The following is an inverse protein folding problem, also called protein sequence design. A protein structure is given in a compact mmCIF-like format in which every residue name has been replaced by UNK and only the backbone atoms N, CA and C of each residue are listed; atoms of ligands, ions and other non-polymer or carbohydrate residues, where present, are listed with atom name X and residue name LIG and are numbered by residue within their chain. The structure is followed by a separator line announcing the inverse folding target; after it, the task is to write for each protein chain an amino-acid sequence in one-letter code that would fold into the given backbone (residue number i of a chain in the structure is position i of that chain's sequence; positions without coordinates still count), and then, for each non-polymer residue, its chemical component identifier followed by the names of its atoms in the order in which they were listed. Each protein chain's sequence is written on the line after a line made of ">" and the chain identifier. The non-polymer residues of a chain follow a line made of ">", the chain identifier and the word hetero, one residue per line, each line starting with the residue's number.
data_IF_728327845861
#
_entry.id   IF_728327845861
#
_cell.length_a   1.000
_cell.length_b   1.000
_cell.length_c   1.000
_cell.angle_alpha   90.00
_cell.angle_beta   90.00
_cell.angle_gamma   90.00
#
_symmetry.space_group_name_H-M   'P 1'
#
loop_
_entity.id
_entity.type
_entity.pdbx_description
1 polymer ?
#
# COMPACT_ATOMS: atom_id res chain seq x y z
N UNK A 1 -64.30 -34.95 29.61
CA UNK A 1 -63.59 -34.59 31.10
C UNK A 1 -62.21 -34.79 30.62
N UNK A 2 -61.75 -33.88 31.46
CA UNK A 2 -59.76 -33.81 31.61
C UNK A 2 -59.20 -34.09 30.19
N UNK A 3 -59.16 -32.25 29.82
CA UNK A 3 -57.64 -30.80 30.29
C UNK A 3 -56.27 -31.64 30.37
N UNK A 4 -55.52 -31.15 29.52
CA UNK A 4 -54.47 -30.56 29.79
C UNK A 4 -53.43 -31.38 29.38
N UNK A 5 -51.34 -31.08 28.39
CA UNK A 5 -50.99 -30.14 27.99
C UNK A 5 -49.51 -30.33 28.49
N UNK A 6 -48.76 -29.59 27.18
CA UNK A 6 -47.79 -29.43 27.32
C UNK A 6 -47.01 -29.59 26.07
N UNK A 7 -47.12 -28.30 25.08
CA UNK A 7 -45.76 -27.42 24.42
C UNK A 7 -44.24 -28.42 24.26
N UNK A 8 -43.61 -28.78 23.35
CA UNK A 8 -42.02 -28.06 23.12
C UNK A 8 -42.03 -28.31 21.45
N UNK A 9 -42.18 -27.04 20.92
CA UNK A 9 -41.35 -26.77 19.81
C UNK A 9 -39.96 -26.66 19.61
N UNK A 10 -38.96 -27.47 19.03
CA UNK A 10 -37.89 -27.95 19.70
C UNK A 10 -37.82 -26.82 18.27
N UNK A 11 -37.14 -25.36 18.20
CA UNK A 11 -36.68 -25.14 17.20
C UNK A 11 -35.28 -24.85 17.63
N UNK A 12 -33.87 -25.61 16.25
CA UNK A 12 -32.93 -25.55 16.58
C UNK A 12 -31.89 -24.54 15.90
N UNK A 13 -31.65 -22.97 16.62
CA UNK A 13 -31.47 -22.14 16.01
C UNK A 13 -29.81 -22.74 16.48
N UNK A 14 -29.61 -22.85 14.76
CA UNK A 14 -27.81 -23.17 14.63
C UNK A 14 -27.04 -22.01 14.61
N UNK A 15 -26.46 -21.43 15.83
CA UNK A 15 -26.02 -20.29 16.01
C UNK A 15 -24.04 -20.64 15.36
N UNK A 16 -24.36 -20.20 13.84
CA UNK A 16 -22.43 -20.18 13.30
C UNK A 16 -22.46 -18.95 14.24
N UNK A 17 -21.31 -19.25 15.20
CA UNK A 17 -20.19 -18.64 15.48
C UNK A 17 -19.10 -18.11 14.16
N UNK A 18 -19.61 -17.20 13.59
CA UNK A 18 -18.21 -16.64 13.27
C UNK A 18 -17.13 -16.15 13.95
N UNK A 19 -16.48 -17.19 14.26
CA UNK A 19 -15.20 -16.74 15.09
C UNK A 19 -14.25 -15.89 14.50
N UNK A 20 -14.27 -14.63 14.20
CA UNK A 20 -13.27 -13.18 13.73
C UNK A 20 -12.36 -13.31 14.51
N UNK A 21 -11.27 -14.74 14.42
CA UNK A 21 -10.44 -14.57 14.77
C UNK A 21 -9.22 -13.07 14.19
N UNK A 22 -9.29 -12.12 14.48
CA UNK A 22 -7.92 -10.57 14.37
C UNK A 22 -7.07 -11.64 13.55
N UNK A 23 -7.03 -11.47 12.30
CA UNK A 23 -5.69 -12.10 11.57
C UNK A 23 -4.35 -10.92 11.83
N UNK A 24 -4.03 -11.14 13.00
CA UNK A 24 -2.78 -10.53 13.43
C UNK A 24 -1.39 -10.90 12.36
N UNK A 25 -1.55 -9.97 11.33
CA UNK A 25 -0.26 -10.50 10.23
C UNK A 25 0.84 -10.02 11.04
N UNK A 26 1.77 -10.97 10.53
CA UNK A 26 3.16 -11.17 11.16
C UNK A 26 4.09 -9.68 11.02
N UNK A 27 4.99 -9.04 11.64
CA UNK A 27 5.66 -7.57 11.35
C UNK A 27 7.25 -8.39 11.18
N UNK A 28 7.91 -7.49 10.20
CA UNK A 28 9.04 -7.57 9.64
C UNK A 28 9.78 -6.31 10.05
N UNK A 29 11.14 -6.17 10.37
CA UNK A 29 11.85 -5.48 10.39
C UNK A 29 12.60 -4.76 9.22
N UNK A 30 12.16 -3.49 9.29
CA UNK A 30 12.46 -2.38 8.05
C UNK A 30 12.49 -1.01 8.25
N UNK A 31 13.66 -0.68 7.85
CA UNK A 31 14.45 0.87 7.93
C UNK A 31 13.61 1.51 7.11
N UNK A 32 13.40 2.84 7.20
CA UNK A 32 13.01 4.13 6.35
C UNK A 32 13.72 5.05 6.28
N UNK A 33 13.62 5.56 5.13
CA UNK A 33 14.78 6.96 4.65
C UNK A 33 13.86 7.69 4.09
N UNK A 34 14.03 8.56 4.47
CA UNK A 34 13.47 9.98 3.27
C UNK A 34 14.59 10.47 2.55
N UNK A 35 15.80 10.11 2.82
CA UNK A 35 16.89 10.28 1.35
C UNK A 35 17.53 9.34 1.07
N UNK A 36 18.52 9.39 0.35
CA UNK A 36 19.98 8.71 0.71
C UNK A 36 20.92 9.42 1.38
N UNK A 37 20.72 10.61 1.98
CA UNK A 37 21.88 11.13 2.97
C UNK A 37 21.52 10.52 4.26
N UNK A 38 20.55 10.40 4.43
CA UNK A 38 19.63 9.86 5.82
C UNK A 38 19.93 9.21 5.79
N UNK A 39 20.01 7.69 4.91
CA UNK A 39 20.68 7.03 5.33
C UNK A 39 21.90 6.61 5.93
N UNK A 40 22.64 7.49 4.90
CA UNK A 40 24.27 7.66 4.86
C UNK A 40 24.58 7.97 6.25
N UNK A 41 23.88 9.50 7.02
CA UNK A 41 24.10 9.91 8.21
C UNK A 41 23.69 8.97 9.64
N UNK A 42 22.81 8.43 9.21
CA UNK A 42 21.56 8.26 10.84
C UNK A 42 21.27 6.47 10.54
N UNK A 43 21.59 5.58 9.75
CA UNK A 43 21.66 4.31 9.80
C UNK A 43 23.30 2.97 10.24
N UNK A 44 22.69 1.82 10.73
CA UNK A 44 23.87 0.98 10.45
C UNK A 44 24.28 0.48 9.23
N UNK A 45 23.44 1.13 8.12
CA UNK A 45 23.82 0.57 6.73
C UNK A 45 24.79 0.99 6.60
N UNK A 46 25.92 0.11 5.35
CA UNK A 46 27.14 0.78 4.82
C UNK A 46 26.41 1.89 3.78
N UNK A 47 27.41 2.30 3.11
CA UNK A 47 27.11 3.74 2.39
C UNK A 47 26.89 3.35 0.88
N UNK A 48 27.59 2.13 0.53
CA UNK A 48 26.83 1.00 -0.52
C UNK A 48 25.82 0.41 -0.52
N UNK A 49 25.53 0.41 0.65
CA UNK A 49 23.79 -0.44 1.08
C UNK A 49 22.72 0.52 0.72
N UNK A 50 23.25 1.85 1.55
CA UNK A 50 22.29 2.91 0.92
C UNK A 50 22.32 3.43 -0.52
N UNK A 51 22.82 3.49 -1.26
CA UNK A 51 22.75 3.68 -2.42
C UNK A 51 22.16 2.77 -3.49
N UNK A 52 22.76 1.19 -2.85
CA UNK A 52 22.07 0.24 -3.67
C UNK A 52 20.58 -0.12 -3.52
N UNK A 53 19.89 0.27 -1.92
CA UNK A 53 18.65 -0.06 -1.90
C UNK A 53 17.99 1.42 -2.28
N UNK A 54 18.34 2.63 -2.10
CA UNK A 54 17.48 3.86 -2.82
C UNK A 54 18.02 3.95 -4.46
N UNK A 55 18.92 2.98 -5.03
CA UNK A 55 18.58 2.90 -6.88
C UNK A 55 17.71 2.18 -7.15
N UNK A 56 17.46 0.97 -6.40
CA UNK A 56 16.47 -0.11 -6.64
C UNK A 56 15.21 0.61 -6.24
N UNK A 57 14.76 1.57 -5.11
CA UNK A 57 13.17 2.35 -4.80
C UNK A 57 13.10 2.86 -5.98
N UNK A 58 13.95 3.64 -6.20
CA UNK A 58 14.26 4.61 -7.46
C UNK A 58 13.91 4.18 -8.88
N UNK A 59 14.33 3.19 -9.13
CA UNK A 59 14.05 2.31 -10.13
C UNK A 59 12.45 1.86 -10.20
N UNK A 60 12.27 1.16 -8.79
CA UNK A 60 10.77 0.27 -9.01
C UNK A 60 9.95 1.69 -9.45
N UNK A 61 9.91 2.54 -8.34
CA UNK A 61 9.36 4.31 -8.26
C UNK A 61 8.57 4.42 -9.66
N UNK A 62 9.19 4.49 -10.93
CA UNK A 62 8.17 4.32 -12.21
C UNK A 62 7.45 3.23 -12.44
N UNK A 63 7.96 2.03 -11.60
CA UNK A 63 7.13 0.67 -12.23
C UNK A 63 5.53 0.54 -11.94
N UNK A 64 5.61 1.02 -10.11
CA UNK A 64 4.71 0.82 -9.06
C UNK A 64 4.62 1.95 -8.70
N UNK A 65 4.89 2.93 -8.94
CA UNK A 65 3.85 4.11 -8.68
C UNK A 65 2.26 4.46 -9.25
N UNK A 66 1.64 4.77 -8.36
CA UNK A 66 0.43 5.10 -9.04
C UNK A 66 0.05 5.93 -9.84
N UNK A 67 -0.47 5.83 -10.94
CA UNK A 67 -0.32 6.33 -12.48
C UNK A 67 -2.00 6.90 -12.67
N UNK A 68 -1.57 8.29 -12.84
CA UNK A 68 -2.39 9.21 -13.38
C UNK A 68 -2.65 10.03 -14.34
N UNK A 69 -3.80 10.14 -15.00
CA UNK A 69 -4.11 10.83 -16.11
C UNK A 69 -4.14 12.17 -16.14
N UNK A 70 -3.99 12.99 -15.17
CA UNK A 70 -4.44 14.49 -14.67
C UNK A 70 -3.67 14.53 -13.64
N UNK A 71 -2.50 15.76 -13.48
CA UNK A 71 -2.20 15.95 -12.38
C UNK A 71 -2.74 16.59 -11.25
N UNK A 72 -3.74 17.17 -11.57
CA UNK A 72 -4.49 17.40 -10.59
C UNK A 72 -5.35 16.05 -10.03
N UNK A 73 -5.61 14.83 -10.20
CA UNK A 73 -5.60 13.94 -9.60
C UNK A 73 -4.71 13.22 -8.49
N UNK A 74 -3.66 13.41 -9.48
CA UNK A 74 -2.73 12.99 -8.51
C UNK A 74 -2.71 13.75 -6.77
N UNK A 75 -2.51 15.22 -7.21
CA UNK A 75 -2.54 15.85 -6.39
C UNK A 75 -3.56 16.02 -5.26
N UNK A 76 -4.58 15.62 -5.99
CA UNK A 76 -5.87 15.27 -4.83
C UNK A 76 -5.39 14.33 -4.29
N UNK A 77 -4.60 13.20 -4.19
CA UNK A 77 -4.51 12.04 -3.26
C UNK A 77 -3.07 12.32 -2.54
N UNK A 78 -2.30 13.07 -3.25
CA UNK A 78 -0.70 13.19 -2.62
C UNK A 78 -0.58 14.84 -2.40
N UNK A 79 -0.70 15.37 -2.40
CA UNK A 79 -1.30 16.85 -2.38
C UNK A 79 -0.61 18.19 -3.24
N UNK A 80 -0.70 19.20 -3.19
CA UNK A 80 -0.16 19.72 -3.93
C UNK A 80 1.19 19.71 -4.24
N UNK A 81 1.42 19.94 -5.43
CA UNK A 81 3.27 20.18 -5.92
C UNK A 81 3.75 18.66 -5.72
N UNK A 82 3.07 17.66 -5.18
CA UNK A 82 3.64 16.20 -4.73
C UNK A 82 3.81 15.40 -6.13
N UNK A 83 3.82 15.92 -6.95
CA UNK A 83 3.17 14.69 -8.37
C UNK A 83 4.18 15.30 -9.28
N UNK A 84 4.64 14.32 -10.36
CA UNK A 84 5.46 14.78 -11.29
C UNK A 84 5.17 13.42 -12.16
N UNK A 85 5.72 13.96 -13.55
CA UNK A 85 5.00 13.61 -14.98
C UNK A 85 6.33 12.29 -14.88
N UNK A 86 5.64 11.21 -15.13
CA UNK A 86 6.28 9.91 -14.85
C UNK A 86 7.32 9.79 -16.75
N UNK A 87 7.80 8.92 -16.78
CA UNK A 87 8.96 8.73 -17.72
C UNK A 87 8.35 8.10 -18.70
N UNK A 88 6.89 8.05 -19.00
CA UNK A 88 6.37 7.16 -19.87
C UNK A 88 4.98 7.77 -20.17
N UNK A 89 4.12 7.83 -21.49
CA UNK A 89 3.14 8.31 -21.72
C UNK A 89 1.68 7.40 -22.24
N UNK A 90 0.89 7.60 -21.90
CA UNK A 90 -0.45 6.92 -22.62
C UNK A 90 -0.39 6.26 -24.30
N UNK A 91 -0.64 5.40 -24.38
CA UNK A 91 -0.91 4.76 -26.01
C UNK A 91 -1.37 5.93 -26.80
N UNK A 92 -2.56 6.83 -26.39
CA UNK A 92 -2.73 7.90 -27.20
C UNK A 92 -1.95 8.90 -27.29
N UNK A 93 -0.62 8.56 -26.79
CA UNK A 93 0.64 9.86 -26.29
C UNK A 93 0.00 10.81 -25.29
N UNK A 94 -0.85 10.54 -24.16
CA UNK A 94 -0.91 11.60 -23.51
C UNK A 94 0.19 11.63 -22.20
N UNK A 95 0.73 12.24 -20.99
CA UNK A 95 1.40 12.11 -20.42
C UNK A 95 0.83 11.91 -18.97
N UNK A 96 1.69 11.16 -18.26
CA UNK A 96 1.06 9.96 -17.14
C UNK A 96 1.45 11.20 -16.17
N UNK A 97 1.07 11.12 -14.98
CA UNK A 97 1.74 11.89 -13.69
C UNK A 97 1.32 10.40 -12.26
N UNK A 98 2.62 10.51 -11.64
CA UNK A 98 2.65 10.08 -10.45
C UNK A 98 3.24 10.53 -9.57
N UNK A 99 3.33 9.78 -8.53
CA UNK A 99 3.29 10.75 -6.81
C UNK A 99 5.15 11.15 -6.67
N UNK A 100 5.35 12.28 -6.18
CA UNK A 100 6.69 12.01 -5.71
C UNK A 100 7.15 10.58 -5.08
N UNK A 101 8.68 10.24 -5.12
CA UNK A 101 9.01 9.07 -3.82
C UNK A 101 9.44 10.41 -2.87
N UNK A 102 8.76 10.24 -1.46
CA UNK A 102 9.00 11.04 -0.59
C UNK A 102 9.95 9.81 0.68
N UNK A 103 10.01 8.95 0.27
CA UNK A 103 11.60 8.21 0.97
C UNK A 103 11.68 6.79 0.39
N UNK A 104 11.96 5.85 1.16
CA UNK A 104 12.19 4.36 0.84
C UNK A 104 12.31 3.90 2.00
N UNK A 105 12.23 2.49 1.88
CA UNK A 105 11.82 1.47 2.95
C UNK A 105 12.97 0.46 2.78
N UNK A 106 13.81 0.04 3.43
CA UNK A 106 14.45 -1.62 2.87
C UNK A 106 14.53 -2.11 3.98
N UNK A 107 14.86 -3.55 4.37
CA UNK A 107 15.45 -4.76 5.11
C UNK A 107 16.04 -4.31 5.89
N UNK A 108 15.56 -4.29 7.30
CA UNK A 108 17.10 -4.24 8.44
C UNK A 108 18.03 -5.11 8.23
N UNK A 109 19.15 -4.95 7.71
CA UNK A 109 20.23 -6.18 7.69
C UNK A 109 21.03 -6.36 8.94
N UNK A 110 20.63 -6.08 10.02
CA UNK A 110 21.25 -6.13 11.43
C UNK A 110 20.72 -7.63 12.10
N UNK A 111 20.27 -8.45 11.21
CA UNK A 111 19.49 -9.82 11.76
C UNK A 111 20.61 -11.27 11.21
N UNK A 112 21.58 -10.98 12.35
CA UNK A 112 22.44 -11.96 12.76
C UNK A 112 21.97 -13.16 12.94
N UNK A 113 20.55 -14.03 12.73
CA UNK A 113 19.92 -15.12 12.95
C UNK A 113 19.49 -15.76 11.50
N UNK A 114 20.52 -15.13 10.61
CA UNK A 114 20.56 -16.06 8.90
C UNK A 114 19.24 -16.13 8.58
N UNK A 115 17.78 -14.92 8.76
CA UNK A 115 17.00 -14.88 8.40
C UNK A 115 16.91 -13.94 7.70
N UNK A 116 17.28 -13.16 6.46
CA UNK A 116 16.87 -12.33 5.63
C UNK A 116 15.68 -11.70 5.48
N UNK A 117 16.10 -10.35 6.12
CA UNK A 117 14.90 -9.79 6.24
C UNK A 117 13.80 -9.21 4.87
N UNK A 118 13.13 -9.99 4.79
CA UNK A 118 11.95 -10.35 2.95
C UNK A 118 11.34 -9.48 2.49
N UNK A 119 12.18 -8.33 2.88
CA UNK A 119 12.13 -6.57 2.82
C UNK A 119 12.74 -6.37 1.54
N UNK A 120 12.29 -5.90 0.09
CA UNK A 120 12.66 -5.71 -0.89
C UNK A 120 12.75 -4.30 -0.60
N UNK A 121 13.87 -3.43 -1.10
CA UNK A 121 14.21 -1.62 -1.30
C UNK A 121 12.85 -1.44 -2.03
N UNK A 122 12.13 -0.47 -1.58
CA UNK A 122 11.17 0.03 -2.61
C UNK A 122 10.55 1.73 -1.71
N UNK A 123 9.75 2.25 -2.99
CA UNK A 123 9.34 3.92 -3.10
C UNK A 123 8.46 3.51 -1.40
N UNK A 124 8.23 5.01 -0.99
CA UNK A 124 7.36 5.81 0.05
C UNK A 124 7.08 6.83 -0.78
N UNK A 125 5.76 6.90 -0.28
CA UNK A 125 4.96 8.03 -0.76
C UNK A 125 4.12 8.68 0.72
N UNK A 126 4.03 9.80 0.54
CA UNK A 126 2.84 10.03 1.63
C UNK A 126 1.45 11.23 0.74
N UNK A 127 0.13 10.49 1.25
CA UNK A 127 -0.99 11.43 0.96
C UNK A 127 -1.05 12.55 1.61
N UNK A 128 -1.87 13.00 1.20
CA UNK A 128 -2.67 14.43 1.42
C UNK A 128 -3.44 14.39 2.48
N UNK A 129 -4.12 13.57 2.74
CA UNK A 129 -4.80 13.23 4.38
C UNK A 129 -4.24 12.66 5.14
N UNK A 130 -3.08 12.12 4.98
CA UNK A 130 -1.73 11.59 5.78
C UNK A 130 -0.33 11.65 5.32
N UNK A 131 -0.44 13.45 5.66
CA UNK A 131 1.20 13.98 5.17
C UNK A 131 2.52 13.64 5.99
N UNK A 132 1.97 13.07 6.76
CA UNK A 132 3.34 12.35 7.31
C UNK A 132 3.44 11.01 7.69
N UNK A 133 1.97 10.08 7.57
CA UNK A 133 2.74 8.64 7.42
C UNK A 133 3.20 8.37 5.45
N UNK A 134 4.32 7.62 5.81
CA UNK A 134 4.92 6.92 4.54
C UNK A 134 3.84 5.39 4.42
N UNK A 135 3.51 5.33 2.62
CA UNK A 135 3.08 4.37 2.54
C UNK A 135 3.69 3.93 1.64
N UNK A 136 3.13 2.46 1.26
CA UNK A 136 4.12 1.79 -0.24
C UNK A 136 3.13 2.09 -1.34
N UNK A 137 3.71 1.73 -2.31
CA UNK A 137 2.81 1.80 -3.69
C UNK A 137 1.26 1.16 -3.53
N UNK A 138 0.86 0.50 -2.86
CA UNK A 138 -0.08 -0.58 -2.51
C UNK A 138 -1.29 0.34 -1.52
N UNK A 139 -0.71 1.19 -1.30
CA UNK A 139 -1.26 1.85 0.08
C UNK A 139 -1.39 1.95 1.26
N UNK A 140 -0.18 0.88 1.79
CA UNK A 140 0.17 0.52 2.77
C UNK A 140 1.12 1.12 4.05
N UNK A 141 0.24 1.43 4.99
CA UNK A 141 0.96 2.43 6.19
C UNK A 141 2.04 1.89 6.59
N UNK A 142 3.19 2.18 6.79
CA UNK A 142 4.50 1.60 6.57
C UNK A 142 4.76 2.53 8.32
N UNK A 143 5.16 3.68 8.55
CA UNK A 143 5.58 4.62 9.81
C UNK A 143 5.15 6.05 9.37
N UNK A 144 4.92 6.71 10.09
CA UNK A 144 5.25 8.80 10.51
C UNK A 144 6.80 8.68 10.48
N UNK A 145 7.76 7.96 10.90
CA UNK A 145 9.09 8.49 11.34
C UNK A 145 9.77 7.54 10.10
N UNK A 146 11.23 8.21 10.16
CA UNK A 146 11.91 7.65 9.86
C UNK A 146 13.47 6.59 10.76
N UNK A 147 13.95 5.59 10.01
CA UNK A 147 14.91 4.39 10.94
C UNK A 147 14.07 3.23 10.99
N UNK A 148 14.23 2.36 11.53
CA UNK A 148 14.19 1.32 12.41
C UNK A 148 12.44 1.53 12.52
N UNK A 149 12.09 0.28 12.03
CA UNK A 149 10.33 0.01 12.40
C UNK A 149 10.28 -0.91 12.27
N UNK A 150 8.95 -2.15 12.79
CA UNK A 150 8.25 -3.18 12.42
C UNK A 150 7.31 -2.30 11.65
N UNK A 151 7.22 -3.13 10.46
CA UNK A 151 5.70 -3.26 9.52
C UNK A 151 4.95 -4.29 8.93
N UNK A 152 3.74 -4.56 8.53
CA UNK A 152 3.26 -5.34 8.11
C UNK A 152 3.81 -6.23 7.36
N UNK A 153 3.73 -7.80 7.04
CA UNK A 153 4.39 -8.57 6.22
C UNK A 153 4.22 -7.97 5.14
N UNK A 154 2.42 -7.76 4.46
CA UNK A 154 2.37 -7.60 3.56
C UNK A 154 2.91 -6.50 2.69
N UNK A 155 3.51 -5.33 3.90
CA UNK A 155 3.86 -4.35 3.13
C UNK A 155 5.13 -4.40 3.21
N UNK A 156 5.74 -5.23 3.46
CA UNK A 156 7.22 -5.68 3.11
C UNK A 156 7.68 -6.35 1.68
N UNK A 157 6.44 -6.37 1.04
CA UNK A 157 6.31 -7.57 0.42
C UNK A 157 6.79 -6.74 -1.17
N UNK A 158 7.19 -7.56 -2.20
CA UNK A 158 7.35 -6.48 -3.38
C UNK A 158 6.28 -5.69 -3.95
N UNK A 159 6.15 -5.02 -4.38
CA UNK A 159 5.18 -4.00 -4.48
C UNK A 159 4.86 -4.76 -6.40
N UNK A 160 3.38 -3.98 -6.53
CA UNK A 160 2.41 -5.17 -7.76
C UNK A 160 3.21 -3.87 -8.80
N UNK A 161 3.78 -4.12 -9.97
CA UNK A 161 3.82 -3.32 -11.28
C UNK A 161 2.11 -2.25 -11.94
N UNK A 162 2.35 -1.20 -11.97
CA UNK A 162 1.05 -0.58 -11.95
C UNK A 162 1.04 -0.75 -13.46
N UNK A 163 -0.25 -1.66 -14.03
CA UNK A 163 -0.16 -1.21 -15.84
C UNK A 163 -1.52 -0.31 -16.06
N UNK A 164 -2.36 -0.20 -15.17
CA UNK A 164 -3.21 0.91 -15.23
C UNK A 164 -3.42 2.22 -14.88
N UNK A 165 -3.56 3.45 -15.89
CA UNK A 165 -3.64 4.40 -15.30
C UNK A 165 -5.03 5.08 -14.55
N UNK A 166 -5.08 5.73 -13.39
CA UNK A 166 -6.44 6.35 -12.95
C UNK A 166 -6.94 7.78 -13.73
N UNK A 167 -8.62 7.56 -13.88
CA UNK A 167 -8.92 8.90 -13.46
C UNK A 167 -10.09 8.94 -12.70
N UNK A 168 -9.99 10.24 -12.08
CA UNK A 168 -10.64 10.40 -11.11
C UNK A 168 -12.20 11.86 -11.65
N UNK A 169 -11.35 12.67 -12.28
CA UNK A 169 -12.08 13.57 -12.86
C UNK A 169 -13.03 13.23 -14.60
N UNK A 170 -14.12 12.71 -14.02
CA UNK A 170 -14.79 12.39 -15.02
C UNK A 170 -16.75 12.03 -14.56
N UNK A 171 -17.44 13.10 -15.35
CA UNK A 171 -18.51 13.01 -15.07
C UNK A 171 -19.03 11.32 -15.91
N UNK A 172 -19.25 10.37 -15.66
CA UNK A 172 -19.65 9.22 -16.28
C UNK A 172 -18.23 7.84 -15.70
N UNK A 173 -18.44 7.23 -14.76
CA UNK A 173 -18.61 6.14 -14.08
C UNK A 173 -20.08 5.61 -13.99
N UNK A 174 -20.67 5.09 -15.04
CA UNK A 174 -21.71 4.41 -15.46
C UNK A 174 -21.93 3.35 -14.62
N UNK A 175 -22.75 3.29 -13.85
CA UNK A 175 -23.16 2.47 -12.65
C UNK A 175 -23.27 1.31 -13.97
N UNK A 176 -23.02 0.44 -13.59
CA UNK A 176 -23.53 -1.23 -14.61
C UNK A 176 -24.75 -1.44 -13.69
N UNK A 177 -25.36 -0.93 -14.71
CA UNK A 177 -26.96 -1.82 -15.03
C UNK A 177 -26.77 -3.39 -15.17
N UNK A 178 -27.05 -4.19 -14.83
CA UNK A 178 -27.54 -5.68 -14.40
C UNK A 178 -29.14 -5.83 -13.98
N UNK A 179 -29.61 -5.78 -15.37
CA UNK A 179 -30.90 -6.08 -14.41
C UNK A 179 -31.05 -7.51 -14.89
N UNK A 180 -31.48 -8.33 -14.04
CA UNK A 180 -32.21 -9.42 -14.52
C UNK A 180 -33.64 -9.57 -14.69
N UNK A 181 -34.64 -8.79 -15.04
CA UNK A 181 -35.81 -9.38 -15.37
C UNK A 181 -36.52 -10.79 -16.48
N UNK A 182 -36.65 -12.32 -15.65
CA UNK A 182 -37.08 -12.88 -15.98
C UNK A 182 -36.99 -14.06 -15.29
N UNK A 183 -37.81 -15.08 -14.53
CA UNK A 183 -39.44 -15.15 -14.87
C UNK A 183 -40.28 -15.59 -13.70
#
# INVERSE_FOLDING_TARGET
>A
MKRWNSISAAAVMSVSAIALSACDEPKVDAEIFSSLQQCTDNSDSTREQCEQGYKEARSQHAEVAPKYTSKNDCEGEFGAGRCEQAPYQTRSGGSVFMPLMMGYMMGSMMNSGGRRSSIFPQPLYRAADDPKGYRTADNRKVSSKTGRTQVASSAGRRPSMKRSTLSRGGFGASGGRLGSAAT
#
